data_IF_501330390043
#
_entry.id   IF_501330390043
#
_cell.length_a   1.000
_cell.length_b   1.000
_cell.length_c   1.000
_cell.angle_alpha   90.00
_cell.angle_beta   90.00
_cell.angle_gamma   90.00
#
_symmetry.space_group_name_H-M   'P 1'
#
loop_
_entity.id
_entity.type
_entity.pdbx_description
1 polymer ?
#
# COMPACT_ATOMS: atom_id res chain seq x y z
N UNK A 1 2.14 14.85 -55.15
CA UNK A 1 1.81 16.44 -54.35
C UNK A 1 0.33 16.09 -54.19
N UNK A 2 0.18 15.21 -53.48
CA UNK A 2 -1.04 14.55 -52.90
C UNK A 2 -0.72 14.15 -51.47
N UNK A 3 0.47 13.74 -50.69
CA UNK A 3 0.58 13.64 -49.43
C UNK A 3 0.52 14.58 -48.86
N UNK A 4 0.52 15.70 -49.18
CA UNK A 4 0.94 17.26 -48.28
C UNK A 4 -0.59 17.32 -47.93
N UNK A 5 -2.12 17.18 -48.59
CA UNK A 5 -3.00 17.82 -48.28
C UNK A 5 -3.82 16.86 -47.24
N UNK A 6 -3.39 15.39 -47.53
CA UNK A 6 -4.03 14.47 -46.54
C UNK A 6 -3.35 14.77 -45.23
N UNK A 7 -2.33 15.15 -44.76
CA UNK A 7 -1.86 15.47 -43.59
C UNK A 7 -2.25 16.94 -42.88
N UNK A 8 -2.11 17.92 -43.76
CA UNK A 8 -3.42 19.00 -43.06
C UNK A 8 -4.31 19.02 -43.16
N UNK A 9 -5.16 18.25 -43.70
CA UNK A 9 -6.81 17.71 -43.41
C UNK A 9 -6.85 17.01 -42.23
N UNK A 10 -5.84 15.97 -41.78
CA UNK A 10 -5.74 15.53 -40.77
C UNK A 10 -5.91 16.34 -39.14
N UNK A 11 -4.78 16.97 -39.63
CA UNK A 11 -4.57 18.12 -38.48
C UNK A 11 -5.47 19.18 -38.33
N UNK A 12 -5.87 19.74 -39.06
CA UNK A 12 -7.29 20.49 -39.02
C UNK A 12 -8.42 19.46 -38.77
N UNK A 13 -8.56 18.34 -39.24
CA UNK A 13 -9.55 17.54 -38.54
C UNK A 13 -9.37 16.77 -36.89
N UNK A 14 -7.96 16.88 -36.47
CA UNK A 14 -7.77 16.66 -35.07
C UNK A 14 -8.36 18.21 -34.29
N UNK A 15 -8.04 19.15 -34.56
CA UNK A 15 -8.07 20.50 -34.63
C UNK A 15 -9.44 20.98 -34.20
N UNK A 16 -10.43 20.40 -34.98
CA UNK A 16 -12.37 20.19 -35.45
C UNK A 16 -12.91 19.87 -34.45
N UNK A 17 -12.41 18.33 -34.26
CA UNK A 17 -12.86 17.16 -33.38
C UNK A 17 -12.46 17.40 -31.57
N UNK A 18 -11.38 18.17 -31.39
CA UNK A 18 -11.64 18.28 -29.85
C UNK A 18 -11.82 19.95 -29.41
N UNK A 19 -12.26 20.06 -29.94
CA UNK A 19 -12.80 21.37 -29.36
C UNK A 19 -14.53 21.17 -28.54
N UNK A 20 -13.72 20.34 -27.45
CA UNK A 20 -14.96 20.37 -26.65
C UNK A 20 -15.58 21.72 -26.24
N UNK A 21 -16.40 21.82 -26.03
CA UNK A 21 -16.65 23.49 -25.67
C UNK A 21 -16.33 23.61 -24.42
N UNK A 22 -15.32 24.38 -24.11
CA UNK A 22 -14.60 24.90 -22.71
C UNK A 22 -15.71 25.67 -22.58
N UNK A 23 -16.31 25.50 -20.82
CA UNK A 23 -17.52 26.73 -20.81
C UNK A 23 -17.21 26.33 -18.87
N UNK A 24 -16.55 27.61 -18.98
CA UNK A 24 -16.06 27.66 -17.14
C UNK A 24 -17.16 28.08 -16.34
N UNK A 25 -18.09 28.61 -16.48
CA UNK A 25 -19.39 28.19 -15.63
C UNK A 25 -20.03 26.58 -15.41
N UNK A 26 -20.07 26.15 -16.44
CA UNK A 26 -20.21 24.65 -16.49
C UNK A 26 -19.40 23.84 -15.48
N UNK A 27 -18.13 24.07 -15.80
CA UNK A 27 -16.69 23.21 -15.02
C UNK A 27 -17.18 23.77 -13.81
N UNK A 28 -17.21 25.45 -12.93
CA UNK A 28 -17.58 25.29 -11.88
C UNK A 28 -18.72 25.46 -10.71
N UNK A 29 -20.03 24.93 -11.37
CA UNK A 29 -20.95 24.31 -11.04
C UNK A 29 -20.49 22.95 -10.78
N UNK A 30 -20.16 21.83 -11.41
CA UNK A 30 -20.12 20.68 -11.43
C UNK A 30 -18.96 20.28 -10.48
N UNK A 31 -18.09 21.28 -10.11
CA UNK A 31 -16.64 21.14 -9.04
C UNK A 31 -17.83 21.17 -7.84
N UNK A 32 -18.05 22.84 -8.06
CA UNK A 32 -19.04 23.02 -6.69
C UNK A 32 -19.92 22.15 -6.11
N UNK A 33 -20.80 21.53 -6.81
CA UNK A 33 -21.93 20.38 -6.48
C UNK A 33 -21.17 19.12 -5.97
N UNK A 34 -19.70 19.02 -6.89
CA UNK A 34 -19.13 17.66 -6.23
C UNK A 34 -18.52 17.90 -4.72
N UNK A 35 -17.81 18.77 -4.63
CA UNK A 35 -17.49 19.65 -3.53
C UNK A 35 -18.51 19.64 -2.04
N UNK A 36 -20.03 19.70 -2.67
CA UNK A 36 -20.96 20.15 -1.69
C UNK A 36 -21.22 18.80 -1.46
N UNK A 37 -20.96 17.88 -2.10
CA UNK A 37 -21.92 16.26 -2.17
C UNK A 37 -20.57 15.65 -1.30
N UNK A 38 -19.22 16.02 -1.24
CA UNK A 38 -18.12 15.46 -0.75
C UNK A 38 -17.32 14.69 -1.84
N UNK A 39 -17.40 15.00 -2.87
CA UNK A 39 -16.92 14.28 -4.22
C UNK A 39 -15.82 14.69 -4.92
N UNK A 40 -14.42 14.10 -3.59
CA UNK A 40 -13.52 15.29 -4.04
C UNK A 40 -12.92 14.98 -5.37
N UNK A 41 -12.96 13.11 -5.48
CA UNK A 41 -12.72 12.79 -6.77
C UNK A 41 -13.33 13.65 -8.11
N UNK A 42 -14.22 14.11 -8.17
CA UNK A 42 -15.14 14.31 -9.19
C UNK A 42 -14.48 15.45 -9.50
N UNK A 43 -14.10 16.29 -8.30
CA UNK A 43 -13.76 17.86 -8.18
C UNK A 43 -12.83 17.97 -8.42
N UNK A 44 -11.52 17.12 -8.15
CA UNK A 44 -10.19 17.02 -9.22
C UNK A 44 -9.99 16.54 -10.18
N UNK A 45 -10.78 16.18 -11.07
CA UNK A 45 -11.05 15.62 -12.35
C UNK A 45 -11.52 17.22 -13.11
N UNK A 46 -12.21 17.76 -12.29
CA UNK A 46 -12.50 19.17 -12.99
C UNK A 46 -12.09 20.29 -12.71
N UNK A 47 -11.42 20.10 -11.70
CA UNK A 47 -9.96 20.92 -11.58
C UNK A 47 -8.55 20.98 -13.01
N UNK A 48 -9.01 19.25 -13.34
CA UNK A 48 -7.46 19.33 -14.37
C UNK A 48 -7.74 19.70 -15.68
N UNK A 49 -9.19 19.76 -15.76
CA UNK A 49 -9.90 20.14 -17.13
C UNK A 49 -9.68 21.51 -16.86
N UNK A 50 -9.92 22.39 -15.84
CA UNK A 50 -9.32 23.76 -16.07
C UNK A 50 -8.08 23.94 -16.18
N UNK A 51 -7.07 23.21 -15.52
CA UNK A 51 -6.00 23.46 -15.62
C UNK A 51 -5.75 22.99 -17.12
N UNK A 52 -6.02 22.13 -18.07
CA UNK A 52 -5.30 22.10 -19.32
C UNK A 52 -6.43 23.67 -20.33
N UNK A 53 -7.18 24.21 -19.50
CA UNK A 53 -8.09 25.27 -20.53
C UNK A 53 -7.43 26.67 -19.42
N UNK A 54 -6.64 26.36 -18.84
CA UNK A 54 -5.68 27.55 -18.15
C UNK A 54 -5.88 29.40 -19.22
N UNK A 55 -5.12 28.71 -20.21
CA UNK A 55 -5.22 29.98 -21.15
C UNK A 55 -6.55 29.96 -22.27
N UNK A 56 -8.27 29.80 -21.73
CA UNK A 56 -8.71 30.38 -21.91
C UNK A 56 -9.60 31.40 -21.34
N UNK A 57 -9.36 30.80 -19.78
CA UNK A 57 -9.75 31.80 -18.60
C UNK A 57 -9.23 33.18 -18.25
N UNK A 58 -10.49 34.03 -17.91
CA UNK A 58 -10.13 35.31 -17.33
C UNK A 58 -9.51 35.35 -16.22
N UNK A 59 -8.80 36.16 -15.75
CA UNK A 59 -8.19 36.58 -14.53
C UNK A 59 -9.16 36.03 -13.16
N UNK A 60 -10.25 36.97 -13.39
CA UNK A 60 -11.77 36.39 -12.35
C UNK A 60 -11.87 34.72 -12.17
N UNK A 61 -11.86 34.07 -13.43
CA UNK A 61 -12.08 32.89 -13.21
C UNK A 61 -10.92 31.41 -12.77
N UNK A 62 -9.65 32.24 -13.18
CA UNK A 62 -8.19 32.05 -12.35
C UNK A 62 -8.35 31.89 -10.94
N UNK A 63 -9.00 33.22 -10.84
CA UNK A 63 -9.34 33.38 -8.51
C UNK A 63 -10.21 32.27 -8.50
N UNK A 64 -11.27 32.41 -9.00
CA UNK A 64 -12.38 31.63 -8.64
C UNK A 64 -11.92 29.85 -8.61
N UNK A 65 -11.25 29.53 -9.46
CA UNK A 65 -10.82 27.79 -9.46
C UNK A 65 -9.93 28.01 -8.37
N UNK A 66 -8.35 28.99 -8.86
CA UNK A 66 -7.58 28.69 -7.71
C UNK A 66 -8.38 28.30 -5.98
N UNK A 67 -9.09 29.12 -5.46
CA UNK A 67 -10.41 29.43 -4.58
C UNK A 67 -10.65 27.86 -4.53
N UNK A 68 -11.05 27.86 -5.10
CA UNK A 68 -12.20 25.93 -5.66
C UNK A 68 -11.19 24.98 -5.05
N UNK A 69 -9.80 25.03 -5.86
CA UNK A 69 -9.07 24.35 -5.36
C UNK A 69 -8.48 23.60 -3.94
N UNK A 70 -7.64 25.31 -3.31
CA UNK A 70 -7.74 25.21 -1.66
C UNK A 70 -9.22 24.60 -0.99
N UNK A 71 -10.15 24.93 -1.66
CA UNK A 71 -11.44 23.79 -0.94
C UNK A 71 -11.65 22.52 -1.05
N UNK A 72 -11.03 22.04 -1.89
CA UNK A 72 -11.04 21.04 -2.67
C UNK A 72 -10.20 19.78 -1.88
N UNK A 73 -8.40 20.84 -1.83
CA UNK A 73 -7.57 20.33 -0.92
C UNK A 73 -7.83 20.19 0.57
N UNK A 74 -8.74 21.39 1.09
CA UNK A 74 -8.89 20.96 2.53
C UNK A 74 -10.04 19.62 2.86
N UNK A 75 -10.88 19.58 1.90
CA UNK A 75 -11.75 18.44 1.97
C UNK A 75 -11.10 17.14 1.88
N UNK A 76 -10.13 16.98 0.98
CA UNK A 76 -9.47 15.95 0.53
C UNK A 76 -8.16 15.54 1.65
N UNK A 77 -7.47 16.56 3.20
CA UNK A 77 -7.12 16.46 3.81
C UNK A 77 -7.96 15.91 4.89
N UNK A 78 -9.41 16.67 5.03
CA UNK A 78 -10.03 15.54 6.09
C UNK A 78 -11.13 14.60 5.61
N UNK A 79 -10.76 13.97 4.49
CA UNK A 79 -11.46 12.79 3.95
C UNK A 79 -9.88 11.66 3.94
N UNK A 80 -9.11 12.20 3.95
CA UNK A 80 -7.49 11.45 4.27
C UNK A 80 -7.58 10.93 5.64
N UNK A 81 -7.66 11.82 6.53
CA UNK A 81 -7.80 11.93 7.90
C UNK A 81 -8.73 11.04 8.59
N UNK A 82 -9.88 11.21 8.00
CA UNK A 82 -11.16 9.72 7.94
C UNK A 82 -10.87 8.59 7.56
N UNK A 83 -10.20 8.65 6.65
CA UNK A 83 -10.22 7.35 6.15
C UNK A 83 -8.63 7.02 7.00
N UNK A 84 -7.78 7.24 6.68
CA UNK A 84 -6.61 6.58 8.00
C UNK A 84 -7.13 6.81 8.95
N UNK A 85 -7.85 7.10 9.98
CA UNK A 85 -8.62 6.97 11.57
C UNK A 85 -9.33 5.46 11.23
N UNK A 86 -10.02 5.13 9.92
CA UNK A 86 -10.94 3.73 9.26
C UNK A 86 -9.74 2.88 9.61
N UNK A 87 -8.58 2.83 8.99
CA UNK A 87 -7.25 2.13 9.14
C UNK A 87 -6.76 1.86 10.44
N UNK A 88 -6.76 3.23 11.30
CA UNK A 88 -6.24 3.15 12.36
C UNK A 88 -6.86 2.60 13.42
N UNK A 89 -8.44 2.51 13.33
CA UNK A 89 -9.45 1.63 14.08
C UNK A 89 -9.46 0.06 13.70
N UNK A 90 -9.33 -0.06 12.38
CA UNK A 90 -9.25 -1.63 12.32
C UNK A 90 -7.89 -1.88 12.87
N UNK A 91 -6.57 -1.56 12.58
CA UNK A 91 -5.33 -2.00 13.47
C UNK A 91 -5.46 -1.70 15.43
N UNK A 92 -6.31 -0.51 15.49
CA UNK A 92 -6.01 -0.78 17.01
C UNK A 92 -7.17 -1.89 17.82
N UNK A 93 -8.38 -2.55 16.42
CA UNK A 93 -8.54 -3.45 17.71
C UNK A 93 -8.22 -4.53 17.17
N UNK A 94 -7.57 -4.85 15.98
CA UNK A 94 -6.55 -6.38 16.22
C UNK A 94 -5.50 -6.19 16.38
N UNK A 95 -4.30 -5.64 16.53
CA UNK A 95 -3.39 -5.36 16.67
C UNK A 95 -2.78 -4.88 18.35
N UNK A 96 -3.86 -3.92 19.14
CA UNK A 96 -3.93 -3.94 20.37
C UNK A 96 -4.44 -3.97 21.39
N UNK A 97 -5.82 -3.99 21.30
CA UNK A 97 -6.88 -4.83 21.98
C UNK A 97 -6.90 -6.37 22.06
N UNK A 98 -7.27 -6.74 20.69
CA UNK A 98 -7.33 -7.89 20.80
C UNK A 98 -6.21 -9.12 21.27
N UNK A 99 -5.04 -8.33 20.84
CA UNK A 99 -3.53 -9.15 21.10
C UNK A 99 -3.28 -8.88 22.61
N UNK A 100 -3.64 -7.67 23.36
CA UNK A 100 -3.46 -7.69 24.82
C UNK A 100 -4.61 -8.59 25.34
N UNK A 101 -5.76 -8.47 25.30
CA UNK A 101 -6.56 -9.17 25.56
C UNK A 101 -6.24 -11.04 25.13
N UNK A 102 -5.76 -11.15 24.15
CA UNK A 102 -5.67 -12.57 23.85
C UNK A 102 -3.99 -13.05 24.49
N UNK A 103 -3.67 -12.07 24.60
CA UNK A 103 -1.59 -12.64 25.07
C UNK A 103 -1.06 -11.85 26.23
N UNK A 104 -2.10 -11.31 26.86
CA UNK A 104 -0.85 -10.62 27.54
C UNK A 104 -2.11 -10.04 28.93
N UNK A 105 -2.84 -10.72 28.85
CA UNK A 105 -4.25 -10.45 29.72
C UNK A 105 -4.32 -11.36 30.94
N UNK A 106 -3.78 -12.49 30.71
CA UNK A 106 -3.60 -13.77 31.57
C UNK A 106 -2.57 -13.64 32.14
N UNK A 107 -1.41 -13.98 32.02
CA UNK A 107 0.25 -14.03 31.88
C UNK A 107 1.17 -12.97 31.30
N UNK A 108 1.28 -11.81 31.94
CA UNK A 108 1.99 -11.17 31.36
C UNK A 108 3.74 -11.46 30.99
N UNK A 109 3.78 -11.76 29.58
CA UNK A 109 4.97 -12.65 29.42
C UNK A 109 6.06 -11.80 28.72
N UNK A 110 7.40 -11.36 28.77
CA UNK A 110 8.53 -10.05 28.34
C UNK A 110 8.23 -10.38 26.76
N UNK A 111 8.83 -11.68 26.13
CA UNK A 111 8.35 -11.38 24.76
C UNK A 111 7.07 -11.29 23.82
N UNK A 112 5.87 -11.31 24.22
CA UNK A 112 5.09 -10.70 24.35
C UNK A 112 4.10 -9.19 24.34
N UNK A 113 5.07 -9.02 25.42
CA UNK A 113 4.76 -7.61 25.92
C UNK A 113 5.92 -6.24 24.85
N UNK A 114 7.03 -7.50 24.33
CA UNK A 114 7.87 -6.71 23.63
C UNK A 114 7.08 -5.90 22.10
N UNK A 115 6.53 -7.08 21.67
CA UNK A 115 5.55 -7.09 20.64
C UNK A 115 4.75 -5.66 20.57
N UNK A 116 4.13 -6.33 21.91
CA UNK A 116 2.80 -5.03 22.54
C UNK A 116 3.51 -4.04 21.73
N UNK A 117 4.36 -3.22 22.71
CA UNK A 117 5.11 -2.69 22.83
C UNK A 117 5.69 -1.98 21.48
N UNK A 118 6.18 -2.38 20.55
CA UNK A 118 6.36 -2.16 18.98
C UNK A 118 5.00 -1.73 18.24
N UNK A 119 3.88 -2.36 18.25
CA UNK A 119 2.84 -2.52 17.55
C UNK A 119 1.98 -1.56 18.48
N UNK A 120 2.49 -0.74 19.51
CA UNK A 120 1.51 0.38 20.05
C UNK A 120 2.57 1.43 19.84
N UNK A 121 3.57 1.85 19.80
CA UNK A 121 4.70 2.52 18.97
C UNK A 121 3.87 2.89 17.51
N UNK A 122 4.10 1.81 16.60
CA UNK A 122 3.36 1.98 15.49
C UNK A 122 2.43 2.62 15.17
N UNK A 123 1.53 2.21 16.20
CA UNK A 123 0.31 3.05 15.89
C UNK A 123 0.23 4.72 16.18
N UNK A 124 0.75 4.38 17.36
CA UNK A 124 1.04 6.59 17.99
C UNK A 124 1.71 7.39 16.71
N UNK A 125 3.10 6.48 16.06
CA UNK A 125 3.75 7.12 14.73
C UNK A 125 2.72 7.38 13.47
N UNK A 126 2.25 6.36 13.49
CA UNK A 126 0.92 6.41 12.22
C UNK A 126 0.09 7.05 12.18
N UNK A 127 -0.54 7.09 12.95
CA UNK A 127 -2.19 7.46 13.42
C UNK A 127 -2.16 8.85 14.89
N UNK A 128 -1.35 9.88 14.80
CA UNK A 128 -0.86 10.13 15.81
C UNK A 128 -1.96 11.31 16.07
N UNK A 129 -3.05 11.51 14.97
CA UNK A 129 -4.42 12.28 15.68
C UNK A 129 -5.89 11.27 16.06
N UNK A 130 -5.54 10.09 15.88
CA UNK A 130 -6.22 9.12 16.22
C UNK A 130 -7.20 9.47 17.77
N UNK A 131 -8.67 9.52 17.78
CA UNK A 131 -9.43 9.36 19.26
C UNK A 131 -8.85 9.03 20.27
N UNK A 132 -8.62 7.67 19.90
CA UNK A 132 -7.86 6.63 20.74
C UNK A 132 -6.75 6.25 21.15
N UNK A 133 -5.86 7.42 20.79
CA UNK A 133 -4.15 7.32 20.76
C UNK A 133 -3.76 8.07 22.21
N UNK A 134 -4.75 8.55 22.87
CA UNK A 134 -4.12 8.58 24.64
C UNK A 134 -4.41 7.19 25.29
N UNK A 135 -5.29 6.49 25.03
CA UNK A 135 -5.45 4.88 25.56
C UNK A 135 -4.73 4.23 25.31
N UNK A 136 -3.94 4.35 23.77
CA UNK A 136 -3.07 3.59 23.41
C UNK A 136 -1.18 4.25 24.42
N UNK A 137 -1.27 5.46 24.03
CA UNK A 137 0.01 5.96 25.81
C UNK A 137 -0.20 5.29 26.67
N UNK A 138 -1.37 5.50 27.42
CA UNK A 138 -1.38 4.63 28.44
C UNK A 138 -1.16 3.18 28.54
N UNK A 139 -1.68 2.27 27.82
CA UNK A 139 -0.96 0.33 27.48
C UNK A 139 0.21 0.61 27.07
N UNK A 140 0.99 1.72 26.35
CA UNK A 140 1.82 1.64 26.07
C UNK A 140 3.00 1.80 27.28
N UNK A 141 2.97 2.72 28.06
CA UNK A 141 3.49 3.29 29.18
C UNK A 141 3.31 1.86 30.26
N UNK A 142 2.24 1.33 30.64
CA UNK A 142 2.20 -0.16 31.17
C UNK A 142 2.81 -1.47 30.76
N UNK A 143 2.78 -1.34 29.17
CA UNK A 143 3.48 -2.70 28.62
C UNK A 143 5.19 -2.41 28.82
N UNK A 144 5.67 -1.47 28.76
CA UNK A 144 7.09 -1.08 28.65
C UNK A 144 7.69 -1.60 29.76
N UNK A 145 7.01 -1.38 30.69
CA UNK A 145 7.64 -1.97 32.15
C UNK A 145 7.76 -3.54 31.82
N UNK A 146 7.23 -4.35 31.55
CA UNK A 146 7.20 -5.47 31.28
C UNK A 146 7.92 -6.33 29.84
N UNK A 147 8.06 -5.41 29.22
CA UNK A 147 9.06 -5.35 28.03
C UNK A 147 10.28 -5.53 28.14
N UNK A 148 11.20 -4.44 28.80
CA UNK A 148 12.18 -4.69 29.19
C UNK A 148 13.38 -3.92 28.08
N UNK A 149 12.87 -3.15 28.08
CA UNK A 149 13.62 -2.79 26.04
C UNK A 149 14.92 -2.18 26.48
N UNK A 150 15.14 -2.40 27.66
CA UNK A 150 16.64 -2.33 27.75
C UNK A 150 17.36 -3.42 27.59
N UNK A 151 17.08 -4.47 27.60
CA UNK A 151 17.68 -5.87 27.60
C UNK A 151 17.65 -6.22 26.11
N UNK A 152 18.95 -6.85 25.77
CA UNK A 152 18.79 -7.48 24.62
C UNK A 152 17.44 -8.59 24.29
N UNK A 153 17.36 -8.83 23.34
CA UNK A 153 16.06 -10.19 23.31
C UNK A 153 17.28 -11.47 23.35
N UNK A 154 16.03 -11.79 23.88
CA UNK A 154 16.55 -13.39 23.92
C UNK A 154 15.93 -14.29 22.84
N UNK A 155 15.87 -15.50 23.10
CA UNK A 155 15.59 -16.70 21.91
C UNK A 155 14.12 -16.66 22.18
N UNK A 156 13.42 -16.59 23.32
CA UNK A 156 11.96 -16.38 23.09
C UNK A 156 11.34 -15.13 22.77
N UNK A 157 11.81 -13.86 22.74
CA UNK A 157 11.55 -12.68 22.03
C UNK A 157 11.39 -12.95 20.39
N UNK A 158 12.85 -13.69 20.04
CA UNK A 158 12.81 -13.43 18.75
C UNK A 158 12.15 -14.72 18.00
N UNK A 159 11.86 -16.31 18.78
CA UNK A 159 10.82 -16.87 18.65
C UNK A 159 9.25 -16.63 18.35
N UNK A 160 8.82 -16.15 19.05
CA UNK A 160 7.70 -15.13 19.63
C UNK A 160 7.62 -14.26 18.61
N UNK A 161 8.41 -13.18 18.39
CA UNK A 161 8.16 -12.38 17.23
C UNK A 161 8.29 -12.76 15.49
N UNK A 162 9.26 -13.81 15.54
CA UNK A 162 9.27 -14.45 13.99
C UNK A 162 8.13 -15.26 13.98
N UNK A 163 7.36 -16.01 14.33
CA UNK A 163 5.68 -16.47 14.96
C UNK A 163 4.51 -15.41 14.69
N UNK A 164 4.80 -14.33 15.19
CA UNK A 164 3.79 -13.32 14.74
C UNK A 164 3.80 -12.63 13.27
N UNK A 165 5.17 -12.75 12.65
CA UNK A 165 5.18 -12.05 11.32
C UNK A 165 4.62 -13.20 10.44
N UNK A 166 4.73 -14.60 10.69
CA UNK A 166 4.71 -15.73 9.76
C UNK A 166 3.58 -16.40 10.19
N UNK A 167 2.37 -16.07 11.36
CA UNK A 167 1.31 -17.26 11.48
C UNK A 167 -0.12 -15.83 10.85
N UNK A 168 0.23 -14.22 10.80
CA UNK A 168 -0.86 -14.08 10.39
C UNK A 168 -0.66 -13.35 8.69
N UNK A 169 -2.02 -13.50 8.10
CA UNK A 169 -1.94 -13.15 7.07
C UNK A 169 -1.97 -11.13 6.94
N UNK A 170 -0.74 -11.00 5.78
CA UNK A 170 -0.18 -11.82 5.00
C UNK A 170 1.14 -11.66 5.88
N UNK A 171 1.91 -13.12 5.66
CA UNK A 171 3.18 -13.65 6.31
C UNK A 171 4.01 -12.94 5.58
N UNK A 172 4.83 -12.41 6.97
CA UNK A 172 6.20 -11.82 6.23
C UNK A 172 7.50 -12.15 6.60
N UNK A 173 7.78 -13.18 5.48
CA UNK A 173 9.09 -13.93 5.69
C UNK A 173 10.34 -13.33 5.60
N UNK A 174 10.23 -12.30 4.74
CA UNK A 174 11.26 -11.14 4.16
C UNK A 174 11.79 -10.25 5.46
N UNK A 175 10.54 -10.34 7.03
CA UNK A 175 11.42 -10.10 7.99
C UNK A 175 11.74 -10.96 8.97
N UNK A 176 11.14 -12.34 8.80
CA UNK A 176 11.10 -12.98 10.23
C UNK A 176 12.92 -13.67 9.59
N UNK A 177 12.79 -14.10 8.46
CA UNK A 177 14.12 -15.24 8.35
C UNK A 177 15.34 -14.14 8.71
N UNK A 178 16.08 -13.12 8.25
CA UNK A 178 17.10 -12.16 8.16
C UNK A 178 16.87 -12.01 10.02
N UNK A 179 15.52 -12.24 10.65
CA UNK A 179 15.83 -11.87 12.09
C UNK A 179 16.20 -13.27 13.05
N UNK A 180 15.77 -14.43 12.11
CA UNK A 180 16.45 -15.37 12.92
C UNK A 180 17.58 -15.89 12.73
N UNK A 181 18.31 -15.36 11.23
CA UNK A 181 19.36 -15.63 10.76
C UNK A 181 20.81 -14.82 11.52
N UNK A 182 20.00 -13.60 11.92
CA UNK A 182 21.00 -12.39 12.55
C UNK A 182 21.09 -12.96 14.34
N UNK A 183 20.03 -13.49 15.03
CA UNK A 183 20.25 -13.59 16.21
C UNK A 183 21.06 -15.34 16.23
N UNK A 184 20.72 -16.47 15.59
CA UNK A 184 21.36 -17.52 15.16
C UNK A 184 23.12 -17.35 15.22
N UNK A 185 23.34 -16.31 14.02
CA UNK A 185 24.52 -15.85 14.04
C UNK A 185 25.48 -15.86 15.56
N UNK A 186 24.83 -14.83 16.64
CA UNK A 186 25.48 -14.66 17.50
C UNK A 186 24.50 -15.20 18.82
N UNK A 187 24.36 -16.76 17.93
CA UNK A 187 23.60 -17.55 19.40
C UNK A 187 24.95 -18.81 19.28
N UNK A 188 24.66 -19.10 21.32
CA UNK A 188 25.62 -20.54 20.81
C UNK A 188 24.82 -21.79 21.59
N UNK A 189 26.14 -23.07 21.31
CA UNK A 189 24.99 -24.23 22.19
C UNK A 189 23.46 -24.67 21.41
N UNK A 190 22.76 -24.84 22.50
CA UNK A 190 21.11 -25.17 22.33
C UNK A 190 20.25 -24.47 21.89
N UNK A 191 20.63 -23.08 21.64
CA UNK A 191 19.73 -21.95 21.21
C UNK A 191 20.34 -21.71 19.65
N UNK A 192 21.21 -21.94 19.14
CA UNK A 192 21.84 -22.41 17.72
C UNK A 192 21.11 -23.14 17.05
N UNK A 193 21.17 -24.42 17.60
CA UNK A 193 20.18 -25.61 17.58
C UNK A 193 18.85 -25.93 16.81
N UNK A 194 18.48 -25.07 17.91
CA UNK A 194 16.78 -24.54 18.36
C UNK A 194 16.39 -23.54 17.20
N UNK A 195 16.77 -22.90 16.76
CA UNK A 195 17.21 -21.79 15.79
C UNK A 195 17.57 -22.41 14.34
N UNK A 196 18.20 -22.99 14.02
CA UNK A 196 18.49 -24.15 12.20
C UNK A 196 17.28 -24.62 12.36
N UNK A 197 17.08 -25.67 13.50
CA UNK A 197 15.82 -26.34 13.46
C UNK A 197 14.25 -25.34 12.74
N UNK A 198 14.04 -24.16 13.32
CA UNK A 198 12.89 -23.22 12.96
C UNK A 198 13.13 -22.51 12.13
N UNK A 199 14.50 -22.11 11.31
CA UNK A 199 14.96 -21.93 10.19
C UNK A 199 14.42 -22.71 8.87
N UNK A 200 14.51 -23.92 8.68
CA UNK A 200 14.31 -25.00 7.93
C UNK A 200 13.12 -25.30 7.82
N UNK A 201 11.89 -24.97 9.08
CA UNK A 201 10.44 -25.11 9.46
C UNK A 201 10.22 -24.12 8.12
N UNK A 202 10.54 -22.81 8.47
CA UNK A 202 10.27 -21.56 7.95
C UNK A 202 10.76 -21.54 6.24
N UNK A 203 11.84 -22.31 5.96
CA UNK A 203 11.77 -22.30 4.28
C UNK A 203 11.20 -23.33 3.71
N UNK A 204 10.24 -24.14 4.72
CA UNK A 204 9.56 -25.44 4.07
C UNK A 204 7.77 -24.70 3.61
N UNK A 205 7.41 -24.28 5.13
CA UNK A 205 6.30 -23.31 5.15
C UNK A 205 6.55 -21.71 4.36
N UNK A 206 7.10 -20.99 4.11
CA UNK A 206 7.62 -20.10 2.73
C UNK A 206 7.24 -20.97 1.52
N UNK A 207 7.83 -22.02 1.46
CA UNK A 207 7.89 -22.31 -0.08
C UNK A 207 6.35 -22.69 -0.29
N UNK A 208 5.83 -23.95 0.83
CA UNK A 208 4.33 -23.89 0.25
C UNK A 208 3.27 -22.55 0.56
N UNK A 209 3.69 -21.49 1.39
CA UNK A 209 2.79 -20.29 1.34
C UNK A 209 3.00 -19.49 0.32
N UNK A 210 3.91 -19.99 -0.98
CA UNK A 210 4.27 -19.19 -1.68
C UNK A 210 3.21 -19.40 -3.09
N UNK A 211 3.33 -21.16 -3.06
CA UNK A 211 2.55 -21.85 -4.45
C UNK A 211 1.22 -21.70 -4.02
N UNK A 212 0.96 -21.71 -3.25
CA UNK A 212 -0.80 -21.66 -2.76
C UNK A 212 -1.20 -20.43 -3.16
N UNK A 213 -0.30 -19.28 -2.70
CA UNK A 213 -0.82 -17.44 -3.03
C UNK A 213 -0.57 -17.35 -4.26
N UNK A 214 0.40 -18.08 -5.29
CA UNK A 214 0.55 -17.38 -6.46
C UNK A 214 -0.40 -18.27 -7.15
N UNK A 215 -0.95 -19.60 -6.96
CA UNK A 215 -2.01 -20.02 -7.31
C UNK A 215 -3.10 -19.42 -7.15
N UNK A 216 -3.50 -18.86 -5.89
CA UNK A 216 -4.92 -18.34 -5.71
C UNK A 216 -4.71 -17.02 -6.25
N UNK A 217 -3.59 -16.21 -6.64
CA UNK A 217 -3.82 -14.98 -7.42
C UNK A 217 -3.58 -15.34 -9.06
N UNK A 218 -3.39 -16.28 -9.34
CA UNK A 218 -4.00 -16.80 -11.20
C UNK A 218 -5.38 -17.37 -11.00
N UNK A 219 -5.95 -17.86 -9.86
CA UNK A 219 -7.28 -18.48 -9.88
C UNK A 219 -8.27 -16.91 -9.55
N UNK A 220 -7.86 -16.36 -8.49
CA UNK A 220 -8.35 -15.19 -8.53
C UNK A 220 -8.33 -13.85 -10.19
N UNK A 221 -7.23 -13.88 -10.28
CA UNK A 221 -7.94 -13.54 -12.21
C UNK A 221 -8.19 -14.21 -12.79
N UNK A 222 -8.66 -15.54 -13.01
CA UNK A 222 -9.35 -16.35 -13.81
C UNK A 222 -10.60 -16.03 -13.39
N UNK A 223 -11.60 -15.55 -12.40
CA UNK A 223 -12.67 -14.89 -12.09
C UNK A 223 -13.05 -13.82 -11.86
N UNK A 224 -12.13 -12.82 -12.37
CA UNK A 224 -12.06 -11.73 -12.80
C UNK A 224 -12.30 -10.61 -11.28
N UNK A 225 -11.18 -11.07 -10.74
CA UNK A 225 -10.97 -10.41 -9.31
C UNK A 225 -9.57 -9.95 -9.38
N UNK A 226 -8.94 -9.33 -10.36
CA UNK A 226 -7.59 -8.93 -10.83
C UNK A 226 -7.16 -8.10 -9.55
N UNK A 227 -7.80 -6.81 -8.76
CA UNK A 227 -7.49 -6.19 -7.41
C UNK A 227 -6.83 -7.41 -6.43
N UNK A 228 -7.97 -8.14 -6.36
CA UNK A 228 -6.75 -9.21 -5.31
C UNK A 228 -5.91 -10.15 -5.71
N UNK A 229 -5.99 -10.51 -7.05
CA UNK A 229 -5.06 -11.31 -7.37
C UNK A 229 -3.45 -10.30 -7.61
N UNK A 230 -3.70 -8.82 -7.71
CA UNK A 230 -2.48 -7.76 -7.80
C UNK A 230 -2.05 -7.94 -6.13
N UNK A 231 -3.01 -7.47 -4.86
CA UNK A 231 -2.64 -8.22 -4.29
C UNK A 231 -2.12 -9.25 -3.60
N UNK A 232 -2.06 -10.27 -3.31
CA UNK A 232 -1.53 -11.22 -3.54
C UNK A 232 -0.41 -11.20 -3.87
N UNK A 233 -0.05 -10.97 -5.19
CA UNK A 233 1.17 -10.61 -6.17
C UNK A 233 2.27 -10.13 -5.15
N UNK A 234 1.67 -8.50 -4.85
CA UNK A 234 2.11 -7.14 -3.81
C UNK A 234 3.14 -7.88 -2.77
N UNK A 235 1.99 -8.95 -2.28
CA UNK A 235 2.59 -9.25 -0.79
C UNK A 235 3.57 -10.61 -1.18
N UNK A 236 3.50 -11.31 -2.02
CA UNK A 236 4.80 -12.51 -2.46
C UNK A 236 5.69 -11.42 -2.63
N UNK A 237 5.81 -10.81 -3.53
CA UNK A 237 6.94 -10.01 -4.01
C UNK A 237 7.71 -9.07 -3.06
N UNK A 238 6.87 -8.50 -1.47
CA UNK A 238 7.59 -7.97 -0.40
C UNK A 238 7.55 -7.97 0.64
N UNK A 239 7.63 -9.74 0.80
CA UNK A 239 7.38 -10.36 1.75
C UNK A 239 7.64 -11.69 1.96
N UNK A 240 7.92 -12.41 0.71
CA UNK A 240 8.55 -14.01 0.92
C UNK A 240 9.99 -13.38 1.02
N UNK A 241 10.61 -12.52 1.04
CA UNK A 241 11.79 -12.85 0.70
C UNK A 241 12.91 -13.51 0.30
N UNK A 242 12.62 -14.34 -0.18
CA UNK A 242 13.50 -15.25 -1.47
C UNK A 242 13.39 -14.63 -2.95
N UNK A 243 14.71 -14.01 -3.16
CA UNK A 243 14.70 -13.38 -4.38
C UNK A 243 14.36 -14.30 -5.73
N UNK A 244 14.21 -15.70 -5.83
CA UNK A 244 13.60 -15.86 -6.91
C UNK A 244 12.64 -16.20 -7.03
N UNK A 245 11.69 -16.40 -5.89
CA UNK A 245 10.25 -16.12 -5.45
C UNK A 245 9.40 -14.70 -5.41
N UNK A 246 10.38 -14.03 -5.67
CA UNK A 246 9.89 -12.60 -5.20
C UNK A 246 9.90 -11.75 -6.84
N UNK A 247 10.99 -12.38 -7.77
CA UNK A 247 11.42 -12.48 -9.25
C UNK A 247 9.98 -13.09 -10.17
N UNK A 248 9.53 -14.55 -9.94
CA UNK A 248 8.48 -14.94 -10.34
C UNK A 248 7.33 -14.53 -9.73
N UNK A 249 7.22 -13.54 -8.91
CA UNK A 249 6.12 -12.85 -8.30
C UNK A 249 5.98 -11.26 -9.23
N UNK A 250 6.94 -10.88 -9.23
CA UNK A 250 7.29 -9.15 -9.95
C UNK A 250 7.23 -9.89 -11.65
N UNK A 251 7.55 -11.16 -12.20
CA UNK A 251 7.58 -11.16 -13.55
C UNK A 251 6.00 -11.08 -13.71
N UNK A 252 5.05 -12.38 -13.10
CA UNK A 252 3.39 -12.66 -13.02
C UNK A 252 2.50 -10.84 -12.74
N UNK A 253 3.09 -9.69 -11.88
CA UNK A 253 2.84 -9.07 -11.76
C UNK A 253 2.46 -7.77 -12.83
N UNK A 254 3.94 -7.57 -13.71
CA UNK A 254 4.31 -6.85 -14.15
C UNK A 254 3.40 -7.20 -15.75
N UNK A 255 3.55 -8.74 -16.21
CA UNK A 255 2.69 -9.25 -16.70
C UNK A 255 1.11 -9.05 -17.42
N UNK A 256 0.32 -8.56 -16.29
CA UNK A 256 -0.78 -8.24 -16.31
C UNK A 256 -0.82 -6.60 -16.93
N UNK A 257 0.36 -6.14 -17.00
CA UNK A 257 -0.10 -4.51 -18.00
C UNK A 257 -0.60 -4.83 -19.71
N UNK A 258 -2.14 -4.22 -19.83
CA UNK A 258 -1.93 -4.76 -20.99
C UNK A 258 -3.15 -5.59 -21.19
N UNK A 259 -3.53 -6.18 -20.44
CA UNK A 259 -3.90 -7.68 -20.62
C UNK A 259 -5.63 -7.25 -20.59
N UNK A 260 -6.49 -7.90 -21.17
CA UNK A 260 -8.01 -7.56 -21.03
C UNK A 260 -8.27 -8.79 -20.00
N UNK A 261 -9.04 -7.92 -19.39
CA UNK A 261 -9.61 -8.47 -18.26
C UNK A 261 -10.39 -9.62 -18.84
N UNK A 262 -11.29 -10.32 -18.13
CA UNK A 262 -12.10 -11.56 -18.67
C UNK A 262 -13.15 -11.21 -18.85
N UNK A 263 -14.08 -10.40 -18.47
CA UNK A 263 -14.89 -9.53 -19.03
C UNK A 263 -14.94 -8.80 -20.22
N UNK A 264 -13.53 -8.89 -21.08
CA UNK A 264 -13.21 -7.98 -22.22
C UNK A 264 -13.72 -7.07 -22.17
N UNK A 265 -13.89 -6.09 -21.28
CA UNK A 265 -14.37 -4.95 -21.42
C UNK A 265 -13.04 -3.72 -21.22
N UNK A 266 -12.08 -4.16 -19.75
CA UNK A 266 -11.15 -3.38 -19.24
C UNK A 266 -9.87 -3.78 -19.44
N UNK A 267 -9.36 -2.98 -20.35
CA UNK A 267 -7.53 -2.98 -20.31
C UNK A 267 -7.32 -2.79 -19.06
N UNK A 268 -6.09 -3.80 -17.86
CA UNK A 268 -5.59 -3.18 -16.91
C UNK A 268 -4.62 -1.96 -16.69
N UNK A 269 -4.59 -1.21 -16.73
CA UNK A 269 -3.47 -0.39 -16.27
C UNK A 269 -2.69 -0.90 -15.14
N UNK A 270 -1.64 -1.50 -14.85
CA UNK A 270 -0.83 -1.95 -13.76
C UNK A 270 -0.15 -0.26 -13.34
N UNK A 271 0.06 0.44 -14.68
CA UNK A 271 0.89 1.80 -14.48
C UNK A 271 0.12 2.48 -12.94
N UNK A 272 -1.86 2.56 -13.57
CA UNK A 272 -2.69 3.32 -12.00
C UNK A 272 -2.55 2.63 -10.86
N UNK A 273 -2.54 1.29 -11.11
CA UNK A 273 -2.49 0.14 -10.00
C UNK A 273 -1.18 0.77 -8.97
N UNK A 274 -0.42 0.72 -9.40
CA UNK A 274 0.99 0.83 -8.95
C UNK A 274 0.97 3.06 -8.44
N UNK A 275 0.29 3.78 -9.21
CA UNK A 275 0.42 4.89 -8.48
C UNK A 275 -0.49 5.30 -7.30
N UNK A 276 -1.15 4.19 -7.20
CA UNK A 276 -2.40 3.78 -6.13
C UNK A 276 -1.00 3.49 -5.18
N UNK A 277 -0.30 2.59 -5.16
CA UNK A 277 0.05 1.73 -4.10
C UNK A 277 1.62 3.06 -3.98
N UNK A 278 1.74 3.64 -4.64
CA UNK A 278 2.95 5.22 -3.98
C UNK A 278 2.46 6.12 -3.51
N UNK A 279 1.45 6.33 -3.34
CA UNK A 279 0.07 7.50 -2.77
C UNK A 279 -0.12 7.27 -1.53
N UNK A 280 -0.74 5.73 -1.46
CA UNK A 280 -1.58 5.15 -0.19
C UNK A 280 -0.77 3.70 0.40
N UNK A 281 0.31 3.19 -0.35
CA UNK A 281 1.19 2.09 0.60
C UNK A 281 2.64 2.41 -0.25
N UNK A 282 2.94 3.48 0.50
CA UNK A 282 4.28 3.62 0.16
C UNK A 282 5.17 2.80 0.58
N UNK A 283 4.91 1.84 1.59
CA UNK A 283 6.02 0.84 2.01
C UNK A 283 6.43 -0.21 0.82
N UNK A 284 5.28 -0.30 0.64
CA UNK A 284 4.78 -1.70 -0.11
C UNK A 284 5.34 -0.92 -1.42
N UNK A 285 5.01 0.17 -2.31
CA UNK A 285 5.85 0.50 -3.23
C UNK A 285 7.44 0.43 -3.37
N UNK A 286 7.76 1.00 -2.36
CA UNK A 286 9.27 1.16 -2.00
C UNK A 286 10.00 0.00 -2.32
N UNK A 287 9.50 -1.05 -1.41
CA UNK A 287 9.81 -2.49 -1.41
C UNK A 287 9.82 -3.54 -2.87
N UNK A 288 8.67 -2.97 -3.59
CA UNK A 288 8.27 -3.18 -4.82
C UNK A 288 9.87 -2.97 -5.58
N UNK A 289 9.95 -1.67 -5.67
CA UNK A 289 11.39 -0.95 -6.72
C UNK A 289 12.62 -2.22 -6.27
N UNK A 290 12.45 -2.09 -5.09
CA UNK A 290 13.98 -2.95 -4.78
C UNK A 290 14.31 -4.32 -5.80
N UNK A 291 13.24 -4.91 -6.24
CA UNK A 291 13.18 -5.83 -7.49
C UNK A 291 13.43 -5.13 -8.85
N UNK A 292 14.30 -6.09 -9.44
CA UNK A 292 15.34 -5.64 -10.40
C UNK A 292 13.82 -5.23 -11.71
N UNK A 293 12.90 -6.29 -11.43
CA UNK A 293 12.15 -6.25 -12.93
C UNK A 293 10.80 -5.42 -12.36
N UNK A 294 10.05 -5.29 -11.33
CA UNK A 294 9.24 -4.18 -10.68
C UNK A 294 10.36 -2.42 -11.15
N UNK A 295 11.19 -2.47 -10.72
CA UNK A 295 11.62 -1.50 -11.50
C UNK A 295 12.13 -0.91 -12.40
N UNK A 296 12.88 -1.76 -13.54
CA UNK A 296 12.74 -1.46 -14.81
C UNK A 296 11.35 -0.59 -15.74
N UNK A 297 10.38 -1.99 -15.04
CA UNK A 297 9.11 -1.77 -15.35
C UNK A 297 8.27 -0.21 -14.69
N UNK A 298 8.79 0.23 -13.75
CA UNK A 298 8.77 1.50 -13.00
C UNK A 298 9.31 2.72 -13.57
N UNK A 299 10.64 2.37 -14.12
CA UNK A 299 11.64 3.60 -14.68
C UNK A 299 11.14 3.50 -16.33
N UNK A 300 10.34 2.59 -16.67
CA UNK A 300 9.69 2.45 -18.16
C UNK A 300 8.33 3.31 -18.37
N UNK A 301 7.84 3.18 -17.09
CA UNK A 301 6.20 4.45 -17.27
C UNK A 301 6.19 5.30 -16.53
N UNK A 302 7.55 5.91 -15.73
CA UNK A 302 7.53 6.92 -15.24
C UNK A 302 6.90 6.94 -13.60
N UNK A 303 7.09 6.00 -13.16
CA UNK A 303 6.80 5.95 -11.51
C UNK A 303 8.10 6.06 -10.96
N UNK A 304 9.35 5.95 -11.13
CA UNK A 304 10.64 6.38 -10.06
C UNK A 304 11.84 7.22 -11.06
#
# INVERSE_FOLDING_TARGET
MVVAVGIQAFINYEESVNQESFDAPTVHEQITEALKNGNVKKAEEGLEKIERNNHRLTAEWRKTFAALRVRSEALSETSVQLVDNIAGTKYLQKSIRNYESGYLAKEPVRARARIFVQRAQHFLDTWPGHSDAEEVRNKLSRWKVVAELSSPANLEDVLWETKTLTWAFPRDYAKAMPMLESFRDGAGGADQTILEGVIKTHISEREEYFQDRFEQAAYLWDKGDPSKAIEYLVQLLTKIGDPTMSDRAARALVAFHGQLSKDGQTILNIVDTMKGYKNSRRRDFDRMAKNSICRAFFREHGLL
#
